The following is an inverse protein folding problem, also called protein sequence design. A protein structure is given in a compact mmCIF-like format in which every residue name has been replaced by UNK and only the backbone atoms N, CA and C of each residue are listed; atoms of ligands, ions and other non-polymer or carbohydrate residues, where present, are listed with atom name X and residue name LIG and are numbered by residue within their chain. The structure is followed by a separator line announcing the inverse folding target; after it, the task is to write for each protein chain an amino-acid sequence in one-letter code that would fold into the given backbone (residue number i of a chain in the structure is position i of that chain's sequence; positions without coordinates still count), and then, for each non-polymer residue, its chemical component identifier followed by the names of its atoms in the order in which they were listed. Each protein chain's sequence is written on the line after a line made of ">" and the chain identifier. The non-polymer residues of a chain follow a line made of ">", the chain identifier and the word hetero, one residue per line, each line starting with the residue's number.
data_IF_588398908484
#
_entry.id   IF_588398908484
#
_cell.length_a   1.000
_cell.length_b   1.000
_cell.length_c   1.000
_cell.angle_alpha   90.00
_cell.angle_beta   90.00
_cell.angle_gamma   90.00
#
_symmetry.space_group_name_H-M   'P 1'
#
loop_
_entity.id
_entity.type
_entity.pdbx_description
1 polymer ?
#
# COMPACT_ATOMS: atom_id res chain seq x y z
N UNK A 1 -19.95 -12.10 -3.04
CA UNK A 1 -19.00 -11.41 -3.34
C UNK A 1 -18.21 -12.08 -4.03
N UNK A 2 -17.64 -11.83 -5.64
CA UNK A 2 -16.92 -12.53 -6.12
C UNK A 2 -15.05 -12.00 -6.28
N UNK A 3 -14.38 -12.59 -5.72
CA UNK A 3 -13.40 -12.68 -5.07
C UNK A 3 -12.08 -13.34 -6.87
N UNK A 4 -11.59 -12.50 -7.24
CA UNK A 4 -11.04 -12.70 -8.18
C UNK A 4 -9.06 -12.43 -8.04
N UNK A 5 -8.28 -13.20 -8.22
CA UNK A 5 -6.53 -12.93 -8.13
C UNK A 5 -6.47 -12.52 -8.92
N UNK A 6 -5.57 -11.12 -8.64
CA UNK A 6 -4.84 -9.92 -9.46
C UNK A 6 -3.37 -11.07 -10.20
N UNK A 7 -3.27 -11.21 -11.65
CA UNK A 7 -2.37 -11.60 -12.10
C UNK A 7 -1.86 -10.61 -13.67
N UNK A 8 -2.38 -9.68 -13.70
CA UNK A 8 -2.33 -8.69 -14.58
C UNK A 8 -1.97 -7.10 -14.60
N UNK A 9 -1.44 -6.54 -15.35
CA UNK A 9 -1.71 -5.00 -14.88
C UNK A 9 -2.93 -4.19 -14.53
N UNK A 10 -3.96 -4.66 -15.99
CA UNK A 10 -5.68 -4.18 -15.89
C UNK A 10 -6.03 -5.04 -14.33
N UNK A 11 -6.01 -6.12 -14.06
CA UNK A 11 -6.44 -6.71 -13.02
C UNK A 11 -6.09 -5.88 -11.57
N UNK A 12 -5.04 -5.38 -11.75
CA UNK A 12 -4.46 -4.41 -10.49
C UNK A 12 -5.36 -3.09 -10.66
N UNK A 13 -4.86 -2.37 -11.89
CA UNK A 13 -5.48 -1.08 -12.03
C UNK A 13 -7.09 -0.96 -11.56
N UNK A 14 -7.72 -2.42 -11.87
CA UNK A 14 -9.23 -2.66 -11.47
C UNK A 14 -9.61 -2.40 -10.07
N UNK A 15 -8.55 -3.30 -9.61
CA UNK A 15 -8.30 -3.35 -7.96
C UNK A 15 -8.05 -2.30 -7.02
N UNK A 16 -7.00 -1.57 -7.60
CA UNK A 16 -7.35 -0.26 -7.09
C UNK A 16 -7.92 1.13 -7.10
N UNK A 17 -8.66 0.74 -8.61
CA UNK A 17 -10.02 2.15 -8.21
C UNK A 17 -11.64 1.32 -8.04
N UNK A 18 -11.38 -0.03 -7.54
CA UNK A 18 -12.32 -0.62 -6.62
C UNK A 18 -12.19 -0.44 -5.10
N UNK A 19 -10.75 0.00 -4.66
CA UNK A 19 -10.78 0.21 -3.33
C UNK A 19 -10.83 1.86 -3.15
N UNK A 20 -10.05 2.58 -4.12
CA UNK A 20 -10.40 3.54 -4.26
C UNK A 20 -12.14 3.79 -3.45
N UNK A 21 -12.87 3.49 -4.48
CA UNK A 21 -14.46 3.72 -4.56
C UNK A 21 -14.63 3.25 -3.02
N UNK A 22 -14.84 1.65 -2.46
CA UNK A 22 -14.37 1.47 -1.31
C UNK A 22 -14.34 2.32 0.20
N UNK A 23 -13.07 2.89 -0.26
CA UNK A 23 -12.45 3.82 0.85
C UNK A 23 -12.92 4.85 0.63
N UNK A 24 -13.98 5.53 0.02
CA UNK A 24 -14.21 6.49 -0.15
C UNK A 24 -16.10 6.49 0.70
N UNK A 25 -16.19 5.53 0.41
CA UNK A 25 -17.94 5.10 1.07
C UNK A 25 -17.28 4.69 2.64
N UNK A 26 -16.20 4.85 3.15
CA UNK A 26 -16.16 4.20 4.36
C UNK A 26 -16.88 2.86 5.40
N UNK A 27 -16.83 2.20 4.84
CA UNK A 27 -17.63 0.74 5.27
C UNK A 27 -16.87 0.30 7.16
N UNK A 28 -17.75 0.35 7.30
CA UNK A 28 -17.42 -0.05 9.11
C UNK A 28 -16.46 -1.54 8.85
N UNK A 29 -15.72 -1.79 9.24
CA UNK A 29 -15.12 -3.19 10.08
C UNK A 29 -16.33 -4.56 9.60
N UNK A 30 -15.73 -5.55 9.38
CA UNK A 30 -17.00 -6.68 9.26
C UNK A 30 -18.19 -7.04 8.79
N UNK A 31 -18.53 -5.44 8.03
CA UNK A 31 -19.38 -5.81 6.72
C UNK A 31 -19.02 -6.45 5.74
N UNK A 32 -19.65 -6.75 5.01
CA UNK A 32 -19.23 -7.45 3.58
C UNK A 32 -18.39 -6.05 2.83
N UNK A 33 -18.87 -5.09 2.86
CA UNK A 33 -17.81 -3.94 2.12
C UNK A 33 -16.66 -4.05 2.89
N UNK A 34 -16.39 -4.16 3.83
CA UNK A 34 -15.35 -3.98 5.16
C UNK A 34 -13.72 -4.61 4.59
N UNK A 35 -14.92 -5.79 4.79
CA UNK A 35 -14.42 -7.57 4.43
C UNK A 35 -13.80 -7.37 2.84
N UNK A 36 -14.60 -6.76 2.08
CA UNK A 36 -13.93 -6.65 1.23
C UNK A 36 -13.04 -6.07 0.21
N UNK A 37 -12.78 -5.01 0.99
CA UNK A 37 -12.00 -3.65 1.20
C UNK A 37 -10.22 -4.29 1.76
N UNK A 38 -10.88 -5.03 2.75
CA UNK A 38 -9.59 -5.83 3.16
C UNK A 38 -9.20 -6.78 2.51
N UNK A 39 -9.86 -7.55 1.81
CA UNK A 39 -9.07 -8.37 0.72
C UNK A 39 -8.79 -7.92 -0.28
N UNK A 40 -9.07 -6.76 -0.80
CA UNK A 40 -8.55 -6.24 -2.19
C UNK A 40 -6.98 -5.54 -1.78
N UNK A 41 -7.29 -5.08 -0.70
CA UNK A 41 -6.03 -3.91 -0.81
C UNK A 41 -4.92 -5.86 -0.65
N UNK A 42 -5.36 -6.50 0.49
CA UNK A 42 -4.22 -7.69 1.01
C UNK A 42 -3.77 -8.62 -0.61
N UNK A 43 -4.47 -8.34 -1.66
CA UNK A 43 -4.18 -8.97 -2.62
C UNK A 43 -3.27 -8.03 -3.87
N UNK A 44 -3.69 -6.49 -3.65
CA UNK A 44 -2.81 -5.72 -3.71
C UNK A 44 -1.13 -5.46 -4.03
N UNK A 45 -1.55 -5.66 -2.32
CA UNK A 45 -0.30 -5.67 -1.72
C UNK A 45 1.00 -7.10 -1.84
N UNK A 46 0.35 -8.17 -2.12
CA UNK A 46 0.71 -9.40 -3.00
C UNK A 46 1.11 -9.75 -3.76
N UNK A 47 0.32 -9.05 -5.20
CA UNK A 47 0.99 -8.04 -6.43
C UNK A 47 2.41 -7.24 -6.35
N UNK A 48 2.07 -6.36 -5.86
CA UNK A 48 3.12 -5.62 -5.34
C UNK A 48 4.54 -6.09 -4.96
N UNK A 49 4.15 -7.12 -4.11
CA UNK A 49 6.04 -7.61 -3.70
C UNK A 49 6.48 -8.54 -4.44
N UNK A 50 5.47 -8.97 -5.81
CA UNK A 50 6.12 -10.03 -6.51
C UNK A 50 6.55 -8.98 -7.62
N UNK A 51 6.21 -7.83 -8.08
CA UNK A 51 6.38 -7.23 -9.30
C UNK A 51 7.12 -5.78 -8.86
N UNK A 52 7.07 -5.12 -7.92
CA UNK A 52 7.32 -4.16 -7.46
C UNK A 52 8.48 -4.26 -6.18
N UNK A 53 9.29 -5.06 -5.89
CA UNK A 53 10.01 -5.27 -5.08
C UNK A 53 11.11 -4.41 -4.75
N UNK A 54 11.26 -3.91 -3.64
CA UNK A 54 12.01 -2.35 -4.13
C UNK A 54 13.37 -2.88 -3.52
N UNK A 55 14.45 -3.18 -4.77
CA UNK A 55 15.77 -3.82 -4.42
C UNK A 55 16.23 -2.93 -2.93
N UNK A 56 17.02 -3.76 -2.24
CA UNK A 56 17.79 -3.10 -1.01
C UNK A 56 18.41 -1.78 -0.93
N UNK A 57 18.23 -0.96 -0.40
CA UNK A 57 18.63 0.27 -0.61
C UNK A 57 20.37 -0.09 -0.73
N UNK A 58 20.77 0.59 -1.95
CA UNK A 58 22.22 1.11 -2.23
C UNK A 58 22.75 1.19 -0.70
N UNK A 59 23.79 0.34 -0.07
CA UNK A 59 24.71 0.18 1.33
C UNK A 59 25.15 2.00 0.86
N UNK A 60 25.42 3.30 0.57
CA UNK A 60 25.97 4.32 0.05
C UNK A 60 24.53 5.30 0.53
N UNK A 61 23.86 4.74 -0.01
CA UNK A 61 22.76 5.94 0.39
C UNK A 61 22.02 5.73 1.75
N UNK A 62 22.48 4.85 2.41
CA UNK A 62 21.53 4.08 3.55
C UNK A 62 22.41 5.28 4.88
N UNK A 63 23.77 5.68 4.43
CA UNK A 63 24.49 6.44 5.45
C UNK A 63 24.67 7.61 5.63
N UNK A 64 23.62 8.44 4.57
CA UNK A 64 23.03 10.21 4.59
C UNK A 64 22.34 10.30 5.67
N UNK A 65 21.22 9.79 6.38
CA UNK A 65 20.30 9.68 7.21
C UNK A 65 21.11 10.34 8.98
N UNK A 66 22.11 11.04 8.87
CA UNK A 66 22.27 11.38 10.40
C UNK A 66 22.88 12.70 10.46
N UNK A 67 22.61 13.51 9.02
CA UNK A 67 22.84 15.50 9.60
C UNK A 67 21.43 15.70 9.52
N UNK A 68 20.30 16.28 10.35
CA UNK A 68 20.28 17.28 10.51
C UNK A 68 18.86 16.81 11.80
N UNK A 69 19.04 17.04 12.70
CA UNK A 69 18.07 16.89 14.32
C UNK A 69 18.64 17.50 15.03
N UNK A 70 18.93 18.75 15.28
CA UNK A 70 18.69 19.54 16.82
C UNK A 70 17.52 20.82 16.51
N UNK A 71 16.93 20.52 17.66
CA UNK A 71 15.43 21.73 17.90
C UNK A 71 16.41 23.39 18.47
N UNK A 72 15.66 23.93 18.29
CA UNK A 72 16.14 25.68 18.59
C UNK A 72 16.53 25.44 20.05
N UNK A 73 17.22 27.33 20.03
CA UNK A 73 17.59 27.69 20.54
C UNK A 73 17.79 27.25 22.34
N UNK A 74 18.39 28.39 22.58
CA UNK A 74 19.15 29.26 23.94
C UNK A 74 20.02 30.43 24.22
N UNK A 75 19.29 31.77 24.07
CA UNK A 75 20.16 33.00 24.07
C UNK A 75 19.68 33.76 23.78
#
# INVERSE_FOLDING_TARGET
>A
MDIRPIWTEPDYEAALDEIATLMGDDPLLGTPEGDHLDVLITLVQAYEAQYHSVPPPDPVAAIKFNVFQTPAGHG
#
